data_IF_528795452321
#
_entry.id   IF_528795452321
#
_cell.length_a   1.000
_cell.length_b   1.000
_cell.length_c   1.000
_cell.angle_alpha   90.00
_cell.angle_beta   90.00
_cell.angle_gamma   90.00
#
_symmetry.space_group_name_H-M   'P 1'
#
loop_
_entity.id
_entity.type
_entity.pdbx_description
1 polymer ?
#
# COMPACT_ATOMS: atom_id res chain seq x y z
N UNK A 1 2.77 24.91 -3.12
CA UNK A 1 2.31 23.41 -2.46
C UNK A 1 2.68 22.70 -3.00
N UNK A 2 4.01 21.50 -3.61
CA UNK A 2 4.07 20.14 -4.18
C UNK A 2 3.64 19.36 -3.32
N UNK A 3 2.86 17.85 -3.37
CA UNK A 3 3.03 16.53 -2.78
C UNK A 3 4.09 15.73 -3.07
N UNK A 4 4.89 14.78 -2.77
CA UNK A 4 5.78 13.38 -3.26
C UNK A 4 4.99 12.41 -2.55
N UNK A 5 4.28 11.55 -3.42
CA UNK A 5 3.45 10.39 -3.33
C UNK A 5 5.06 9.27 -3.33
N UNK A 6 5.30 8.34 -2.12
CA UNK A 6 6.62 8.02 -2.53
C UNK A 6 5.98 6.67 -1.96
N UNK A 7 6.37 5.32 -2.79
CA UNK A 7 6.57 3.86 -2.12
C UNK A 7 7.50 3.80 -0.82
N UNK A 8 7.17 2.53 -0.55
CA UNK A 8 8.51 1.99 0.80
C UNK A 8 8.88 1.41 0.41
N UNK A 9 8.72 0.46 -0.27
CA UNK A 9 9.18 -1.10 -0.20
C UNK A 9 10.25 -1.22 -2.11
N UNK A 10 11.59 -1.00 -1.86
CA UNK A 10 12.22 -0.60 -3.18
C UNK A 10 11.97 0.78 -3.61
N UNK A 11 11.45 1.22 -3.11
CA UNK A 11 11.51 3.05 -3.26
C UNK A 11 12.56 3.57 -1.93
N UNK A 12 11.61 4.81 -1.61
CA UNK A 12 12.37 5.05 -0.04
C UNK A 12 13.21 4.19 0.74
N UNK A 13 12.85 2.48 1.42
CA UNK A 13 13.64 1.89 1.61
C UNK A 13 14.30 1.34 1.04
N UNK A 14 14.49 1.91 -0.74
CA UNK A 14 15.67 1.28 -1.31
C UNK A 14 16.96 0.92 -0.49
N UNK A 15 18.00 0.38 -0.32
CA UNK A 15 18.74 0.23 0.72
C UNK A 15 18.79 0.76 2.47
N UNK A 16 18.09 1.28 2.91
CA UNK A 16 17.89 1.82 3.86
C UNK A 16 17.00 3.17 3.65
N UNK A 17 16.99 3.67 4.78
CA UNK A 17 17.18 5.21 5.06
C UNK A 17 17.83 6.07 5.39
N UNK A 18 18.70 6.54 5.11
CA UNK A 18 20.04 7.07 5.39
C UNK A 18 19.78 8.62 5.99
N UNK A 19 21.03 9.06 6.01
CA UNK A 19 20.99 10.52 6.44
C UNK A 19 20.54 11.80 5.27
N UNK A 20 21.00 11.30 4.12
CA UNK A 20 20.88 11.98 3.03
C UNK A 20 19.22 11.94 2.36
N UNK A 21 18.66 10.40 2.65
CA UNK A 21 17.14 10.57 2.36
C UNK A 21 16.06 11.45 4.07
N UNK A 22 16.87 11.36 4.98
CA UNK A 22 16.31 12.25 5.77
C UNK A 22 16.05 13.41 5.75
N UNK A 23 17.47 13.88 5.66
CA UNK A 23 17.77 15.42 5.03
C UNK A 23 16.95 16.02 3.90
N UNK A 24 17.15 15.20 2.91
CA UNK A 24 16.48 15.77 1.44
C UNK A 24 14.64 15.86 1.94
N UNK A 25 14.10 14.75 2.80
CA UNK A 25 12.73 14.83 2.62
C UNK A 25 12.31 16.14 4.05
N UNK A 26 13.64 16.23 4.48
CA UNK A 26 13.27 17.65 5.67
C UNK A 26 13.43 19.13 4.89
N UNK A 27 13.74 19.01 4.28
CA UNK A 27 14.29 20.47 2.97
C UNK A 27 13.00 20.26 2.36
N UNK A 28 12.28 19.30 2.09
CA UNK A 28 11.31 19.35 1.10
C UNK A 28 9.95 20.30 1.74
N UNK A 29 10.19 19.11 3.30
CA UNK A 29 8.71 19.81 4.29
C UNK A 29 9.19 21.04 4.41
N UNK A 30 10.39 21.61 4.81
CA UNK A 30 10.52 23.09 5.24
C UNK A 30 10.24 23.74 3.92
N UNK A 31 10.71 23.58 3.07
CA UNK A 31 9.85 24.27 1.69
C UNK A 31 8.48 24.97 1.79
N UNK A 32 7.42 24.01 2.72
CA UNK A 32 6.09 24.04 2.27
C UNK A 32 5.46 22.88 1.49
N UNK A 33 6.20 21.87 1.48
CA UNK A 33 5.67 20.73 0.88
C UNK A 33 5.39 19.76 1.60
N UNK A 34 4.54 18.70 1.00
CA UNK A 34 4.20 17.67 1.30
C UNK A 34 5.05 16.26 1.33
N UNK A 35 5.54 15.67 2.15
CA UNK A 35 5.84 14.16 1.91
C UNK A 35 4.58 12.85 1.99
N UNK A 36 4.06 11.88 1.21
CA UNK A 36 3.45 11.15 1.56
C UNK A 36 4.05 10.06 1.70
N UNK A 37 3.87 9.53 2.13
CA UNK A 37 4.32 7.49 2.15
C UNK A 37 2.88 6.57 1.65
N UNK A 38 3.39 5.79 0.45
CA UNK A 38 2.00 5.27 -0.16
C UNK A 38 2.45 3.66 -0.54
N UNK A 39 1.51 2.84 0.17
CA UNK A 39 1.94 1.80 0.33
C UNK A 39 0.70 0.62 0.68
N UNK A 40 1.33 -0.46 0.41
CA UNK A 40 0.11 -1.76 0.13
C UNK A 40 -0.10 -2.23 1.82
N UNK A 41 1.15 -1.96 2.70
CA UNK A 41 0.92 -2.35 4.33
C UNK A 41 0.10 -1.40 4.61
N UNK A 42 -0.43 -1.79 5.92
CA UNK A 42 -1.45 -1.30 7.04
C UNK A 42 -1.00 -0.27 7.61
N UNK A 43 -1.53 0.63 7.56
CA UNK A 43 -1.20 1.98 8.24
C UNK A 43 -0.47 2.37 9.31
N UNK A 44 -0.81 1.42 10.09
CA UNK A 44 -0.05 1.45 11.38
C UNK A 44 1.19 0.54 11.02
N UNK A 45 1.32 -0.52 10.32
CA UNK A 45 2.66 -1.22 10.13
C UNK A 45 3.73 0.18 9.52
N UNK A 46 2.65 1.02 8.57
CA UNK A 46 3.78 1.95 7.98
C UNK A 46 4.67 3.09 8.70
N UNK A 47 3.29 3.42 9.82
CA UNK A 47 3.76 4.26 11.02
C UNK A 47 4.89 4.06 12.01
N UNK A 48 4.73 2.60 12.52
CA UNK A 48 5.43 1.55 13.33
C UNK A 48 7.05 2.19 12.45
N UNK A 49 7.08 1.81 11.25
CA UNK A 49 8.44 1.96 10.39
C UNK A 49 9.17 2.82 10.62
N UNK A 50 7.96 4.46 10.30
CA UNK A 50 8.58 5.46 10.18
C UNK A 50 9.09 5.90 11.85
N UNK A 51 8.39 5.38 12.44
CA UNK A 51 8.66 5.63 14.31
C UNK A 51 10.24 4.91 14.42
N UNK A 52 9.97 4.18 13.89
CA UNK A 52 12.06 3.18 14.01
C UNK A 52 12.71 3.66 13.14
N UNK A 53 12.25 4.23 11.97
CA UNK A 53 13.60 4.45 10.83
C UNK A 53 13.38 5.92 11.02
N UNK A 54 12.76 7.19 11.86
CA UNK A 54 12.68 8.41 11.80
C UNK A 54 13.30 9.25 10.91
N UNK A 55 12.11 8.73 9.73
CA UNK A 55 12.13 9.67 8.88
C UNK A 55 10.60 10.60 8.67
N UNK A 56 11.27 11.88 8.55
CA UNK A 56 10.09 13.14 8.16
C UNK A 56 8.57 12.37 7.43
N UNK A 57 7.65 12.37 7.87
CA UNK A 57 6.52 11.99 6.35
C UNK A 57 5.23 12.74 6.97
N UNK A 58 4.14 13.27 6.28
CA UNK A 58 3.18 14.43 6.68
C UNK A 58 2.19 13.62 6.59
N UNK A 59 1.62 12.54 5.45
CA UNK A 59 0.74 11.47 5.50
C UNK A 59 0.90 10.15 5.19
N UNK A 60 0.34 9.49 5.24
CA UNK A 60 0.49 7.36 5.41
C UNK A 60 -0.43 7.15 4.40
N UNK A 61 -0.63 6.69 3.61
CA UNK A 61 -1.11 6.34 2.33
C UNK A 61 -1.70 5.01 2.32
N UNK A 62 -1.92 4.16 3.14
CA UNK A 62 -1.45 2.51 3.69
C UNK A 62 -2.87 1.82 2.56
N UNK A 63 -2.70 0.52 3.01
CA UNK A 63 -3.72 -0.42 2.70
C UNK A 63 -4.05 -0.10 0.84
N UNK A 64 -2.93 0.09 -0.04
CA UNK A 64 -2.59 0.21 -1.14
C UNK A 64 -3.79 1.93 -1.75
N UNK A 65 -3.51 2.54 -0.60
CA UNK A 65 -4.82 3.94 -0.68
C UNK A 65 -5.97 4.26 -0.07
N UNK A 66 -6.44 2.64 0.37
CA UNK A 66 -7.78 2.55 0.88
C UNK A 66 -7.76 3.50 2.64
N UNK A 67 -6.26 3.65 2.70
CA UNK A 67 -6.73 4.47 4.18
C UNK A 67 -5.60 5.26 4.34
N UNK A 68 -5.60 7.05 4.62
CA UNK A 68 -4.92 7.70 5.33
C UNK A 68 -4.59 8.33 6.75
N UNK A 69 -4.00 8.47 6.92
CA UNK A 69 -3.50 8.63 8.24
C UNK A 69 -2.37 10.13 8.53
N UNK A 70 -2.58 10.99 9.48
CA UNK A 70 -1.52 12.12 8.95
C UNK A 70 -0.64 11.89 10.53
N UNK A 71 0.38 12.96 10.28
CA UNK A 71 1.59 12.94 10.90
C UNK A 71 1.29 12.89 12.62
N UNK A 72 -0.11 13.05 13.30
CA UNK A 72 -0.81 13.04 14.75
C UNK A 72 -0.89 11.54 14.80
N UNK A 73 -1.01 10.44 14.06
CA UNK A 73 -1.79 9.63 13.97
C UNK A 73 -2.87 9.34 13.91
N UNK A 74 -3.84 10.33 13.07
CA UNK A 74 -5.22 10.24 13.64
C UNK A 74 -5.52 9.54 11.89
N UNK A 75 -6.60 8.56 11.68
CA UNK A 75 -6.92 8.23 10.76
C UNK A 75 -7.77 9.34 9.71
N UNK A 76 -7.84 10.19 8.59
CA UNK A 76 -8.72 11.38 8.11
C UNK A 76 -9.10 10.63 7.35
N UNK A 77 -9.08 9.43 6.81
CA UNK A 77 -10.10 9.06 5.19
C UNK A 77 -9.55 7.50 5.50
N UNK A 78 -10.82 6.92 5.23
CA UNK A 78 -10.53 5.34 5.19
C UNK A 78 -11.86 5.07 3.81
N UNK A 79 -11.13 4.12 2.97
CA UNK A 79 -12.38 3.89 1.97
C UNK A 79 -12.90 2.02 1.98
N UNK A 80 -13.67 2.00 2.90
CA UNK A 80 -13.92 0.92 3.46
C UNK A 80 -14.52 -0.10 2.69
N UNK A 81 -14.62 -1.80 2.72
CA UNK A 81 -15.15 -2.67 2.04
C UNK A 81 -16.31 -3.20 2.71
N UNK A 82 -17.54 -4.21 1.99
CA UNK A 82 -18.48 -4.28 2.04
C UNK A 82 -18.35 -5.13 3.23
N UNK A 83 -18.32 -5.19 4.76
CA UNK A 83 -18.02 -6.02 5.81
C UNK A 83 -18.76 -7.75 5.50
N UNK A 84 -19.89 -7.79 4.69
CA UNK A 84 -20.84 -9.11 4.29
C UNK A 84 -19.98 -9.90 3.35
N UNK A 85 -19.11 -9.23 2.57
CA UNK A 85 -18.27 -9.92 1.54
C UNK A 85 -17.02 -10.35 2.03
N UNK A 86 -16.54 -10.31 3.30
CA UNK A 86 -15.51 -10.95 4.11
C UNK A 86 -15.14 -12.45 4.05
N UNK A 87 -16.48 -12.73 4.34
CA UNK A 87 -16.45 -14.32 4.61
C UNK A 87 -16.28 -14.82 3.69
N UNK A 88 -17.69 -14.74 2.30
CA UNK A 88 -17.39 -15.01 0.92
C UNK A 88 -16.06 -14.72 0.60
N UNK A 89 -15.18 -13.49 0.02
CA UNK A 89 -13.84 -13.39 -0.44
C UNK A 89 -12.95 -14.66 -0.26
N UNK A 90 -12.65 -14.69 1.53
CA UNK A 90 -11.80 -15.69 1.85
C UNK A 90 -12.34 -17.16 1.61
N UNK A 91 -13.65 -17.56 2.14
CA UNK A 91 -14.05 -18.77 1.34
C UNK A 91 -13.73 -19.12 -0.05
N UNK A 92 -13.24 -18.35 -0.80
CA UNK A 92 -13.13 -18.47 -2.20
C UNK A 92 -11.78 -18.48 -2.56
N UNK A 93 -10.88 -17.46 -1.26
CA UNK A 93 -9.75 -17.92 -1.52
C UNK A 93 -9.09 -19.13 -1.30
N UNK A 94 -9.83 -19.60 -0.05
CA UNK A 94 -9.24 -20.91 -0.01
C UNK A 94 -9.59 -22.07 -0.95
N UNK A 95 -10.51 -22.16 -1.41
CA UNK A 95 -10.91 -22.88 -2.85
C UNK A 95 -9.86 -22.70 -3.71
N UNK A 96 -9.54 -21.39 -4.62
CA UNK A 96 -7.98 -20.96 -4.70
C UNK A 96 -7.13 -21.58 -4.97
N UNK A 97 -6.90 -22.33 -3.12
CA UNK A 97 -6.02 -22.88 -2.59
C UNK A 97 -4.61 -21.75 -1.93
N UNK A 98 -5.22 -20.27 -1.48
CA UNK A 98 -4.46 -19.91 -0.62
C UNK A 98 -4.61 -20.51 0.80
N UNK A 99 -3.57 -20.51 1.55
CA UNK A 99 -3.46 -20.75 3.08
C UNK A 99 -3.87 -20.23 3.99
N UNK A 100 -3.93 -18.37 3.79
CA UNK A 100 -4.20 -17.56 5.06
C UNK A 100 -4.90 -16.54 4.20
N UNK A 101 -5.86 -15.43 4.86
CA UNK A 101 -6.66 -14.00 4.84
C UNK A 101 -5.80 -13.04 6.02
N UNK A 102 -5.00 -12.43 5.22
CA UNK A 102 -4.84 -11.13 6.32
C UNK A 102 -5.42 -10.28 6.35
N UNK A 103 -6.41 -9.72 6.95
CA UNK A 103 -7.68 -9.01 7.09
C UNK A 103 -6.86 -7.37 8.01
N UNK A 104 -6.84 -6.53 7.20
CA UNK A 104 -6.51 -5.21 7.59
C UNK A 104 -8.07 -4.50 7.98
N UNK A 105 -8.33 -4.32 9.02
CA UNK A 105 -9.40 -3.32 9.80
C UNK A 105 -8.85 -2.23 10.67
N UNK A 106 -9.16 -2.20 12.02
CA UNK A 106 -8.69 -1.28 13.05
C UNK A 106 -7.10 -1.63 13.15
N UNK A 107 -7.26 -2.87 13.30
CA UNK A 107 -5.75 -3.36 13.19
C UNK A 107 -5.76 -4.63 11.83
N UNK A 108 -4.78 -5.31 11.97
CA UNK A 108 -4.74 -6.41 11.62
C UNK A 108 -4.56 -7.78 12.24
N UNK A 109 -5.52 -8.80 11.11
CA UNK A 109 -5.08 -10.31 11.97
C UNK A 109 -5.57 -11.13 10.64
N UNK A 110 -4.81 -11.88 10.96
CA UNK A 110 -4.82 -13.32 10.17
C UNK A 110 -6.17 -14.38 10.34
N UNK A 111 -6.45 -14.93 9.04
CA UNK A 111 -8.22 -15.69 9.21
C UNK A 111 -7.37 -16.86 8.08
N UNK A 112 -7.68 -18.58 8.95
CA UNK A 112 -7.21 -19.41 8.21
C UNK A 112 -8.27 -20.31 8.29
N UNK A 113 -8.23 -21.79 7.32
CA UNK A 113 -9.17 -22.75 7.30
C UNK A 113 -9.36 -23.41 8.51
N UNK A 114 -10.36 -23.89 8.58
CA UNK A 114 -10.81 -24.35 10.07
C UNK A 114 -10.17 -25.69 10.26
N UNK A 115 -9.53 -26.48 9.52
CA UNK A 115 -8.71 -27.73 9.98
C UNK A 115 -7.34 -27.36 10.45
N UNK A 116 -6.70 -25.86 10.71
CA UNK A 116 -5.63 -25.35 10.94
C UNK A 116 -4.93 -25.46 12.00
N UNK A 117 -3.93 -25.66 12.67
CA UNK A 117 -3.80 -25.97 13.98
C UNK A 117 -2.90 -24.01 14.42
N UNK A 118 -3.98 -23.71 14.78
CA UNK A 118 -3.39 -21.92 14.33
C UNK A 118 -2.46 -21.62 16.03
N UNK A 119 -2.17 -22.66 16.76
CA UNK A 119 -0.57 -22.60 17.87
C UNK A 119 0.55 -22.93 17.41
N UNK A 120 0.13 -23.45 16.03
CA UNK A 120 1.78 -24.36 15.81
C UNK A 120 2.12 -22.98 15.06
N UNK A 121 1.05 -22.09 14.51
CA UNK A 121 1.85 -20.91 13.37
C UNK A 121 2.20 -19.63 13.76
N UNK A 122 3.68 -19.93 13.81
CA UNK A 122 4.39 -18.81 14.23
C UNK A 122 4.46 -17.96 13.22
N UNK A 123 3.99 -16.78 13.27
CA UNK A 123 3.60 -15.25 12.44
C UNK A 123 4.55 -14.40 13.63
N UNK A 124 5.33 -13.47 12.85
CA UNK A 124 6.19 -11.99 13.40
C UNK A 124 4.86 -10.96 13.03
N UNK A 125 3.93 -11.21 12.34
CA UNK A 125 3.35 -9.95 11.97
C UNK A 125 1.48 -9.47 12.02
N UNK A 126 0.67 -10.38 12.81
CA UNK A 126 -0.33 -10.37 13.18
C UNK A 126 -0.52 -10.71 14.44
N UNK A 127 -1.16 -9.60 15.19
CA UNK A 127 -1.39 -9.56 17.00
C UNK A 127 -2.06 -10.68 16.98
N UNK A 128 -3.27 -10.97 15.88
CA UNK A 128 -4.45 -12.40 16.41
C UNK A 128 -4.46 -13.28 15.09
N UNK A 129 -5.00 -14.45 15.48
CA UNK A 129 -5.69 -15.31 15.07
C UNK A 129 -7.10 -16.04 14.61
N UNK A 130 -7.55 -15.87 13.94
CA UNK A 130 -8.79 -16.79 14.03
C UNK A 130 -8.92 -17.64 12.68
N UNK A 131 -9.96 -18.73 13.05
CA UNK A 131 -10.79 -19.43 11.77
C UNK A 131 -11.81 -18.91 11.14
N UNK A 132 -12.65 -19.18 10.22
CA UNK A 132 -14.31 -18.64 9.37
C UNK A 132 -14.78 -18.21 10.14
N UNK A 133 -14.93 -19.47 11.11
CA UNK A 133 -16.40 -19.31 12.36
C UNK A 133 -15.72 -18.48 13.21
N UNK A 134 -14.83 -18.10 13.76
CA UNK A 134 -14.21 -17.25 15.01
C UNK A 134 -13.93 -15.75 14.71
N UNK A 135 -13.60 -15.22 13.56
CA UNK A 135 -13.55 -13.75 13.22
C UNK A 135 -14.53 -12.76 14.08
N UNK A 136 -14.14 -12.46 15.07
CA UNK A 136 -14.82 -11.21 15.54
C UNK A 136 -15.71 -10.32 14.72
N UNK A 137 -16.62 -9.42 15.49
CA UNK A 137 -17.04 -8.89 15.01
C UNK A 137 -16.26 -7.23 14.13
N UNK A 138 -16.47 -7.05 13.14
CA UNK A 138 -15.48 -6.29 13.27
C UNK A 138 -16.17 -5.01 12.30
N UNK A 139 -16.09 -3.26 12.60
CA UNK A 139 -16.66 -2.09 12.20
C UNK A 139 -16.45 -1.97 10.99
N UNK A 140 -15.44 -2.22 10.01
CA UNK A 140 -15.10 -2.17 8.53
C UNK A 140 -13.47 -2.90 8.19
N UNK A 141 -13.85 -3.49 7.26
CA UNK A 141 -12.01 -3.80 6.45
C UNK A 141 -11.89 -2.94 5.05
N UNK A 142 -10.42 -2.65 5.08
CA UNK A 142 -10.14 -2.08 3.91
C UNK A 142 -9.60 -2.32 3.22
N UNK A 143 -8.84 -3.95 3.25
CA UNK A 143 -7.82 -5.04 2.54
C UNK A 143 -7.59 -5.85 2.71
N UNK A 144 -7.74 -7.28 2.05
CA UNK A 144 -7.87 -8.52 2.30
C UNK A 144 -6.10 -8.91 1.85
N UNK A 145 -5.40 -9.74 2.23
CA UNK A 145 -4.14 -9.71 1.63
C UNK A 145 -3.80 -11.50 1.83
N UNK A 146 -3.60 -12.34 0.63
CA UNK A 146 -3.06 -13.75 0.98
C UNK A 146 -1.56 -13.37 -0.36
N UNK A 147 -1.39 -15.00 -0.51
CA UNK A 147 -0.09 -15.26 -1.00
C UNK A 147 -0.23 -16.93 -1.93
N UNK A 148 0.53 -16.88 -2.86
CA UNK A 148 1.03 -17.89 -3.54
C UNK A 148 2.29 -18.16 -3.66
N UNK A 149 2.63 -19.82 -3.82
CA UNK A 149 4.00 -19.84 -3.66
C UNK A 149 5.30 -19.42 -5.05
N UNK A 150 4.30 -19.32 -6.40
CA UNK A 150 4.92 -18.55 -7.20
C UNK A 150 3.86 -17.66 -8.16
N UNK A 151 4.75 -16.57 -8.83
CA UNK A 151 3.82 -15.47 -9.52
C UNK A 151 2.47 -15.74 -10.31
N UNK A 152 2.65 -17.09 -11.28
CA UNK A 152 1.90 -18.00 -11.72
C UNK A 152 0.35 -17.93 -11.09
N UNK A 153 0.84 -18.28 -10.34
CA UNK A 153 -0.24 -18.69 -9.30
C UNK A 153 -0.90 -17.32 -8.57
N UNK A 154 -0.45 -16.72 -8.24
CA UNK A 154 -0.66 -15.41 -8.01
C UNK A 154 -1.63 -14.51 -9.03
N UNK A 155 -1.20 -14.23 -10.21
CA UNK A 155 -1.77 -14.08 -11.08
C UNK A 155 -3.14 -14.62 -11.55
N UNK A 156 -3.20 -15.96 -11.63
CA UNK A 156 -4.15 -16.43 -11.42
C UNK A 156 -5.50 -16.09 -10.38
N UNK A 157 -4.95 -16.60 -9.31
CA UNK A 157 -5.46 -16.45 -8.14
C UNK A 157 -6.42 -14.30 -8.32
N UNK A 158 -5.60 -13.68 -8.93
CA UNK A 158 -5.93 -12.50 -9.34
C UNK A 158 -7.32 -12.33 -10.04
N UNK A 159 -6.50 -13.05 -11.01
CA UNK A 159 -7.71 -12.81 -12.28
C UNK A 159 -9.13 -13.08 -11.77
N UNK A 160 -8.84 -14.78 -11.10
CA UNK A 160 -10.11 -15.20 -10.71
C UNK A 160 -11.19 -14.19 -9.85
N UNK A 161 -10.27 -13.64 -9.05
CA UNK A 161 -10.98 -12.92 -7.83
C UNK A 161 -11.49 -11.53 -8.76
N UNK A 162 -11.08 -11.61 -9.41
CA UNK A 162 -11.63 -10.22 -10.39
C UNK A 162 -12.84 -10.54 -11.08
N UNK A 163 -12.84 -11.69 -11.72
CA UNK A 163 -13.80 -12.66 -12.77
C UNK A 163 -14.78 -12.43 -11.82
N UNK A 164 -15.06 -13.05 -10.75
CA UNK A 164 -15.68 -13.41 -9.76
C UNK A 164 -16.98 -12.10 -8.49
N UNK A 165 -15.64 -11.26 -8.35
CA UNK A 165 -15.40 -10.47 -7.38
C UNK A 165 -15.85 -8.79 -7.69
N UNK A 166 -15.62 -8.52 -9.03
CA UNK A 166 -14.65 -7.37 -9.67
C UNK A 166 -15.67 -6.13 -9.30
N UNK A 167 -16.92 -6.23 -8.73
CA UNK A 167 -18.18 -5.15 -8.88
C UNK A 167 -17.73 -4.85 -7.21
N UNK A 168 -17.19 -5.91 -6.39
CA UNK A 168 -16.78 -5.60 -4.83
C UNK A 168 -15.42 -4.94 -4.90
N UNK A 169 -14.34 -5.74 -5.30
CA UNK A 169 -12.88 -5.92 -4.93
C UNK A 169 -12.02 -5.74 -6.58
N UNK A 170 -10.75 -4.86 -5.90
CA UNK A 170 -9.63 -4.77 -7.11
C UNK A 170 -8.75 -5.39 -6.26
N UNK A 171 -8.54 -6.62 -6.82
CA UNK A 171 -7.17 -7.32 -6.53
C UNK A 171 -5.99 -7.05 -7.33
N UNK A 172 -5.18 -6.51 -6.45
CA UNK A 172 -3.41 -6.15 -7.11
C UNK A 172 -2.21 -7.33 -6.73
N UNK A 173 -1.48 -7.74 -7.86
CA UNK A 173 -0.51 -8.21 -7.60
C UNK A 173 0.75 -8.20 -7.24
N UNK A 174 1.34 -7.79 -5.84
CA UNK A 174 2.68 -7.43 -5.83
C UNK A 174 3.83 -8.29 -5.26
N UNK A 175 4.57 -8.91 -6.46
CA UNK A 175 5.34 -10.38 -6.27
C UNK A 175 4.35 -11.32 -6.17
N UNK A 176 4.51 -12.55 -5.36
CA UNK A 176 3.88 -13.52 -4.22
C UNK A 176 2.63 -13.12 -3.84
N UNK A 177 2.49 -11.77 -3.58
CA UNK A 177 1.34 -11.80 -2.75
C UNK A 177 0.60 -10.73 -3.85
N UNK A 178 -0.78 -11.21 -2.80
CA UNK A 178 -2.30 -10.36 -3.54
C UNK A 178 -3.08 -9.70 -2.33
N UNK A 179 -3.14 -8.10 -2.94
CA UNK A 179 -3.78 -7.08 -2.49
C UNK A 179 -5.08 -7.06 -2.95
N UNK A 180 -6.05 -7.46 -2.09
CA UNK A 180 -7.58 -6.85 -1.99
C UNK A 180 -8.38 -5.95 -1.48
N UNK A 181 -8.27 -4.69 -1.89
CA UNK A 181 -9.31 -3.28 -1.88
C UNK A 181 -10.28 -3.36 -2.40
N UNK A 182 -10.84 -2.33 -1.95
CA UNK A 182 -12.83 -2.17 -3.11
C UNK A 182 -12.20 -2.18 -4.02
N UNK A 183 -13.33 -1.95 -4.82
CA UNK A 183 -12.80 -2.18 -5.90
C UNK A 183 -12.49 -0.88 -7.21
N UNK A 184 -12.59 0.82 -6.29
CA UNK A 184 -12.57 1.91 -6.55
C UNK A 184 -11.14 2.14 -5.96
N UNK A 185 -10.26 1.43 -5.37
CA UNK A 185 -8.85 1.82 -4.20
C UNK A 185 -7.95 0.90 -5.39
N UNK A 186 -7.33 2.03 -5.69
CA UNK A 186 -5.83 2.28 -5.65
C UNK A 186 -4.72 2.76 -5.33
N UNK A 187 -3.53 2.93 -5.54
CA UNK A 187 -2.74 4.10 -4.89
C UNK A 187 -2.66 5.20 -5.51
N UNK A 188 -3.35 5.62 -6.27
CA UNK A 188 -3.47 6.71 -7.52
C UNK A 188 -4.80 7.26 -6.17
N UNK A 189 -5.79 6.73 -6.11
CA UNK A 189 -7.11 6.98 -5.79
C UNK A 189 -6.76 7.68 -4.39
N UNK A 190 -5.78 6.82 -3.75
CA UNK A 190 -5.48 6.88 -2.48
C UNK A 190 -4.62 8.83 -2.58
N UNK A 191 -3.56 8.95 -3.24
CA UNK A 191 -3.05 10.85 -3.51
C UNK A 191 -4.05 11.50 -4.38
N UNK A 192 -5.48 10.93 -4.89
CA UNK A 192 -6.24 11.94 -5.35
C UNK A 192 -7.28 12.62 -3.92
N UNK A 193 -7.53 11.47 -2.78
CA UNK A 193 -7.59 11.77 -1.53
C UNK A 193 -6.94 12.67 -0.93
N UNK A 194 -5.91 12.31 -0.58
CA UNK A 194 -5.00 13.24 0.23
C UNK A 194 -4.83 14.50 -0.90
N UNK A 195 -4.77 14.94 -2.08
CA UNK A 195 -4.66 15.59 -2.80
C UNK A 195 -5.77 16.93 -2.39
N UNK A 196 -6.81 16.13 -2.26
CA UNK A 196 -8.76 16.87 -2.03
C UNK A 196 -8.06 17.55 -0.64
N UNK A 197 -7.56 16.31 0.58
CA UNK A 197 -7.78 16.82 2.18
C UNK A 197 -6.87 18.16 2.10
N UNK A 198 -5.54 18.26 1.63
CA UNK A 198 -4.56 19.10 1.48
C UNK A 198 -5.06 20.17 0.68
N UNK A 199 -5.86 20.76 -0.36
CA UNK A 199 -6.14 21.92 -0.87
C UNK A 199 -5.02 21.40 -2.26
N UNK A 200 -4.45 20.94 -2.51
CA UNK A 200 -3.29 20.92 -3.99
C UNK A 200 -4.01 20.44 -4.96
N UNK A 201 -3.79 20.86 -6.09
CA UNK A 201 -4.37 20.33 -7.21
C UNK A 201 -3.48 19.20 -8.29
N UNK A 202 -3.57 18.51 -9.32
CA UNK A 202 -3.13 17.62 -10.06
C UNK A 202 -1.62 17.71 -10.07
N UNK A 203 -1.46 19.11 -10.80
CA UNK A 203 0.13 19.31 -11.22
C UNK A 203 1.05 19.45 -9.88
N UNK A 204 0.31 19.72 -9.15
CA UNK A 204 1.11 19.44 -7.17
C UNK A 204 1.56 18.14 -6.90
N UNK A 205 1.09 17.35 -7.65
CA UNK A 205 1.36 15.68 -7.19
C UNK A 205 2.60 15.07 -8.20
N UNK A 206 3.74 14.56 -7.90
CA UNK A 206 4.66 14.20 -8.07
C UNK A 206 4.21 12.74 -7.27
N UNK A 207 5.17 11.40 -8.08
CA UNK A 207 4.72 10.32 -7.63
C UNK A 207 6.50 9.37 -8.23
N UNK A 208 7.11 8.60 -7.02
CA UNK A 208 7.76 7.62 -7.17
C UNK A 208 7.70 6.08 -7.07
N UNK A 209 8.02 5.17 -7.45
CA UNK A 209 7.19 3.90 -7.26
C UNK A 209 8.98 2.86 -7.84
N UNK A 210 8.58 1.60 -7.56
CA UNK A 210 9.89 0.80 -8.32
C UNK A 210 8.83 -0.70 -8.69
N UNK A 211 7.58 -0.71 -8.79
CA UNK A 211 7.02 -1.92 -9.03
C UNK A 211 5.39 -1.69 -9.29
N UNK A 212 4.91 -3.16 -10.33
CA UNK A 212 3.55 -3.29 -10.84
C UNK A 212 2.72 -2.45 -9.95
N UNK A 213 2.63 -2.41 -8.82
CA UNK A 213 1.81 -2.05 -7.91
C UNK A 213 1.70 -0.84 -7.83
N UNK A 214 2.97 0.11 -8.25
CA UNK A 214 2.83 1.18 -8.29
C UNK A 214 2.08 1.70 -9.78
N UNK A 215 1.96 0.73 -10.78
CA UNK A 215 1.54 1.12 -12.51
C UNK A 215 0.27 2.33 -12.08
N UNK A 216 -0.88 2.65 -11.29
CA UNK A 216 -1.84 4.03 -10.99
C UNK A 216 -1.33 4.91 -11.27
N UNK A 217 -0.67 4.94 -9.99
CA UNK A 217 0.17 6.39 -9.60
C UNK A 217 1.20 6.96 -10.65
N UNK A 218 2.28 5.99 -10.98
CA UNK A 218 2.79 6.25 -11.85
C UNK A 218 2.29 6.89 -13.01
N UNK A 219 0.88 6.21 -13.63
CA UNK A 219 0.96 6.35 -14.92
C UNK A 219 -0.57 7.82 -15.09
N UNK A 220 -1.12 8.37 -13.42
CA UNK A 220 -1.82 8.83 -13.54
C UNK A 220 -0.83 10.67 -13.33
N UNK A 221 -0.12 10.77 -12.45
CA UNK A 221 0.96 12.29 -11.46
C UNK A 221 2.26 12.02 -12.73
N UNK A 222 2.84 13.30 -12.55
CA UNK A 222 4.51 13.63 -12.47
C UNK A 222 5.47 12.02 -12.41
N UNK A 223 5.99 12.00 -12.87
CA UNK A 223 6.60 10.35 -12.24
C UNK A 223 7.46 10.10 -12.53
N UNK A 224 8.28 9.45 -11.18
CA UNK A 224 9.68 9.03 -11.16
C UNK A 224 9.77 7.50 -10.78
N UNK A 225 10.39 6.34 -11.86
CA UNK A 225 10.98 5.25 -11.91
C UNK A 225 12.02 5.54 -11.02
N UNK A 226 12.26 4.37 -9.82
CA UNK A 226 13.14 4.10 -9.47
C UNK A 226 13.99 3.20 -10.38
N UNK A 227 15.53 3.50 -11.10
CA UNK A 227 16.68 3.04 -11.21
C UNK A 227 17.12 1.15 -11.23
N UNK A 228 16.30 0.88 -9.78
CA UNK A 228 16.50 -0.39 -9.55
C UNK A 228 15.02 -1.02 -10.09
N UNK A 229 14.04 0.03 -10.06
CA UNK A 229 12.38 -0.57 -10.52
C UNK A 229 12.66 -2.11 -11.71
N UNK A 230 11.03 -2.56 -12.06
CA UNK A 230 10.99 -3.00 -13.11
C UNK A 230 11.10 -2.11 -14.22
N UNK A 231 11.38 -2.81 -15.25
CA UNK A 231 11.13 -2.19 -16.75
C UNK A 231 10.41 -1.45 -17.06
N UNK A 232 8.79 -2.02 -17.02
CA UNK A 232 7.51 -1.44 -17.15
C UNK A 232 7.57 -0.24 -16.34
N UNK A 233 7.89 -0.18 -15.16
CA UNK A 233 7.71 0.73 -14.89
C UNK A 233 8.51 1.80 -14.91
N UNK A 234 9.29 1.74 -15.33
CA UNK A 234 10.59 2.83 -15.98
C UNK A 234 10.13 3.01 -17.58
N UNK A 235 9.77 2.28 -18.24
CA UNK A 235 8.98 2.88 -19.42
C UNK A 235 7.35 3.42 -19.49
N UNK A 236 7.15 3.50 -18.35
CA UNK A 236 5.77 4.22 -17.91
C UNK A 236 6.16 5.44 -17.30
N UNK A 237 6.88 5.88 -16.66
CA UNK A 237 7.29 7.13 -15.79
C UNK A 237 7.99 8.12 -16.60
N UNK A 238 7.31 9.64 -16.32
CA UNK A 238 8.01 10.47 -16.74
C UNK A 238 9.77 10.64 -17.10
N UNK A 239 10.25 9.90 -15.60
CA UNK A 239 11.65 10.17 -14.98
C UNK A 239 12.09 9.03 -14.69
N UNK A 240 13.02 8.83 -14.41
CA UNK A 240 13.99 7.91 -13.63
C UNK A 240 14.76 8.44 -12.73
N UNK A 241 15.41 7.86 -11.59
CA UNK A 241 15.92 8.35 -10.18
C UNK A 241 16.81 7.04 -10.16
N UNK A 242 17.39 7.58 -9.16
CA UNK A 242 18.57 6.76 -8.52
C UNK A 242 18.37 6.56 -6.85
N UNK A 243 17.51 7.35 -6.79
CA UNK A 243 16.17 7.80 -5.22
C UNK A 243 15.76 8.76 -4.65
N UNK A 244 14.85 8.61 -3.82
CA UNK A 244 13.91 9.61 -3.31
C UNK A 244 14.91 11.02 -2.76
N UNK A 245 16.16 10.82 -3.12
CA UNK A 245 16.94 11.78 -1.95
C UNK A 245 16.72 13.04 -3.23
N UNK A 246 17.50 12.08 -4.41
CA UNK A 246 18.02 12.69 -5.94
C UNK A 246 17.13 13.71 -6.64
N UNK A 247 15.54 12.53 -6.43
CA UNK A 247 14.11 13.14 -6.78
C UNK A 247 13.75 14.54 -5.94
N UNK A 248 14.37 14.68 -4.85
CA UNK A 248 13.73 15.81 -3.86
C UNK A 248 14.65 16.92 -4.46
N UNK A 249 16.03 16.68 -4.12
CA UNK A 249 17.08 17.93 -4.57
C UNK A 249 16.67 18.47 -6.09
N UNK A 250 16.18 17.40 -6.98
CA UNK A 250 15.88 18.29 -8.35
C UNK A 250 14.57 19.04 -8.44
N UNK A 251 13.16 18.49 -7.78
CA UNK A 251 12.57 18.92 -7.50
C UNK A 251 12.26 20.34 -6.64
N UNK A 252 13.27 20.74 -5.46
CA UNK A 252 13.57 21.71 -5.04
C UNK A 252 14.04 23.03 -6.23
N UNK A 253 15.03 22.33 -6.90
CA UNK A 253 16.04 23.22 -7.86
C UNK A 253 14.78 23.36 -9.01
N UNK A 254 13.49 23.21 -9.39
CA UNK A 254 12.49 23.30 -10.25
C UNK A 254 11.70 24.56 -9.65
#
# INVERSE_FOLDING_TARGET
MKIIGSDYDGTLNHNGIDDTKRRAIEAWRKAGNVFALVSGRHVNSVRDLHIQQNFGCDYFVGSNGAVIMDANNQVVHADVCDPSMLVPLIEYLYELGCSVGLVHSVDFFDVFPENVDISTLKRDHSPDSYTLKSIPAIPYYTQVSTWRPTFEEAAQVSAKVREKFGEYFNPMQNGLNIDIVRADVNKAKGLYRLMELVGATYDDVITVGDNVNDYDMIKEFRSYAMESGVQSIKDLADFTTPGVAELIERELDE
#
